data_IF_773388475370
#
_entry.id   IF_773388475370
#
_cell.length_a   1.000
_cell.length_b   1.000
_cell.length_c   1.000
_cell.angle_alpha   90.00
_cell.angle_beta   90.00
_cell.angle_gamma   90.00
#
_symmetry.space_group_name_H-M   'P 1'
#
loop_
_entity.id
_entity.type
_entity.pdbx_description
1 polymer ?
#
# COMPACT_ATOMS: atom_id res chain seq x y z
N UNK A 1 19.61 -2.23 39.10
CA UNK A 1 19.76 -3.48 39.03
C UNK A 1 17.88 -3.59 38.69
N UNK A 2 17.47 -4.03 37.42
CA UNK A 2 15.88 -3.90 37.23
C UNK A 2 15.34 -4.69 38.17
N UNK A 3 14.26 -4.24 37.67
CA UNK A 3 13.15 -4.88 39.27
C UNK A 3 12.41 -5.95 38.30
N UNK A 4 12.37 -7.45 39.09
CA UNK A 4 10.83 -8.09 37.95
C UNK A 4 9.79 -7.65 38.30
N UNK A 5 9.16 -7.38 36.79
CA UNK A 5 7.82 -7.47 37.00
C UNK A 5 7.08 -8.32 37.93
N UNK A 6 5.66 -7.33 38.75
CA UNK A 6 4.84 -7.98 39.47
C UNK A 6 4.00 -8.87 38.37
N UNK A 7 3.99 -10.38 39.48
CA UNK A 7 3.63 -11.73 38.62
C UNK A 7 2.64 -12.27 39.98
N UNK A 8 2.12 -13.64 39.79
CA UNK A 8 1.87 -14.50 41.13
C UNK A 8 2.76 -15.00 41.89
N UNK A 9 2.20 -15.58 43.01
CA UNK A 9 3.26 -16.47 43.95
C UNK A 9 3.52 -17.77 43.13
N UNK A 10 4.83 -18.36 43.34
CA UNK A 10 5.24 -19.09 42.96
C UNK A 10 4.89 -21.10 42.31
N UNK A 11 3.86 -21.01 43.50
CA UNK A 11 2.95 -21.61 42.90
C UNK A 11 1.57 -22.17 41.87
N UNK A 12 0.97 -20.64 42.45
CA UNK A 12 -0.45 -19.80 41.71
C UNK A 12 0.50 -20.31 39.90
N UNK A 13 1.80 -19.29 40.06
CA UNK A 13 2.11 -19.07 39.07
C UNK A 13 2.83 -20.81 37.49
N UNK A 14 2.74 -21.39 39.20
CA UNK A 14 3.39 -22.61 37.74
C UNK A 14 1.45 -23.15 37.83
N UNK A 15 0.81 -23.78 38.56
CA UNK A 15 -0.56 -23.97 38.30
C UNK A 15 -0.93 -23.31 37.34
N UNK A 16 -0.42 -21.85 36.71
CA UNK A 16 -1.31 -21.05 35.37
C UNK A 16 -0.19 -21.73 34.13
N UNK A 17 0.71 -21.69 34.67
CA UNK A 17 1.66 -21.93 33.18
C UNK A 17 0.72 -23.72 32.96
N UNK A 18 0.98 -24.53 33.53
CA UNK A 18 0.06 -26.02 33.68
C UNK A 18 -0.89 -25.80 32.97
N UNK A 19 -2.12 -25.51 33.26
CA UNK A 19 -2.93 -25.30 32.92
C UNK A 19 -3.51 -24.31 31.55
N UNK A 20 -2.01 -23.98 31.09
CA UNK A 20 -2.03 -23.16 29.48
C UNK A 20 -1.59 -24.00 28.89
N UNK A 21 -0.82 -24.85 29.02
CA UNK A 21 0.38 -25.35 28.22
C UNK A 21 1.32 -24.93 28.35
N UNK A 22 1.86 -24.15 28.20
CA UNK A 22 2.78 -22.84 27.63
C UNK A 22 2.91 -21.82 28.80
N UNK A 23 4.26 -21.28 28.72
CA UNK A 23 4.18 -20.03 29.66
C UNK A 23 3.52 -18.58 29.74
N UNK A 24 2.88 -18.11 30.17
CA UNK A 24 2.28 -17.23 30.00
C UNK A 24 3.20 -16.17 30.07
N UNK A 25 2.48 -15.20 28.99
CA UNK A 25 3.22 -13.67 28.78
C UNK A 25 2.37 -13.15 29.38
N UNK A 26 2.72 -11.91 30.07
CA UNK A 26 2.09 -11.06 30.53
C UNK A 26 1.66 -9.49 29.69
N UNK A 27 0.44 -9.06 29.32
CA UNK A 27 0.09 -8.23 28.44
C UNK A 27 0.53 -6.87 29.29
N UNK A 28 0.41 -6.93 30.64
CA UNK A 28 0.23 -5.99 31.02
C UNK A 28 1.52 -5.05 31.00
N UNK A 29 1.53 -3.40 31.11
CA UNK A 29 2.87 -2.64 30.55
C UNK A 29 3.12 -2.37 32.03
N UNK A 30 4.73 -2.41 32.06
CA UNK A 30 5.08 -2.26 32.92
C UNK A 30 6.15 -1.28 33.22
N UNK A 31 6.48 -0.20 34.09
CA UNK A 31 7.20 1.35 33.88
C UNK A 31 8.79 0.73 33.00
N UNK A 32 9.39 -0.19 33.33
CA UNK A 32 10.75 -0.51 33.04
C UNK A 32 10.83 -1.02 31.42
N UNK A 33 9.59 -1.85 31.21
CA UNK A 33 9.73 -1.59 29.54
C UNK A 33 8.30 -0.51 28.71
N UNK A 34 8.13 0.73 29.34
CA UNK A 34 7.67 1.65 29.03
C UNK A 34 8.63 2.46 28.47
N UNK A 35 8.44 3.48 27.62
CA UNK A 35 8.94 4.92 27.42
C UNK A 35 8.59 5.88 28.41
N UNK A 36 9.31 6.50 28.49
CA UNK A 36 9.18 7.52 29.70
C UNK A 36 7.84 8.98 29.48
N UNK A 37 6.78 9.02 30.02
CA UNK A 37 5.55 9.85 29.30
C UNK A 37 6.32 11.04 29.58
N UNK A 38 7.46 12.03 29.70
CA UNK A 38 7.85 13.17 29.06
C UNK A 38 9.20 12.43 28.50
N UNK A 39 8.68 12.54 27.85
CA UNK A 39 10.64 12.70 26.91
C UNK A 39 11.33 13.69 26.62
N UNK A 40 12.34 13.82 27.02
CA UNK A 40 13.39 14.98 26.07
C UNK A 40 12.86 15.60 24.75
N UNK A 41 13.05 16.57 24.52
CA UNK A 41 12.65 17.54 23.32
C UNK A 41 13.48 17.30 22.06
N UNK A 42 12.87 16.25 21.03
CA UNK A 42 13.66 15.68 19.70
C UNK A 42 14.02 16.50 19.12
N UNK A 43 15.58 16.58 18.27
CA UNK A 43 15.89 16.99 16.89
C UNK A 43 15.49 16.36 15.69
N UNK A 44 14.38 16.86 14.84
CA UNK A 44 14.29 15.80 13.83
C UNK A 44 15.24 16.60 12.85
N UNK A 45 15.60 16.03 11.89
CA UNK A 45 16.41 15.80 10.66
C UNK A 45 15.39 16.85 9.80
N UNK A 46 15.96 17.64 9.01
CA UNK A 46 15.76 18.31 7.52
C UNK A 46 14.72 17.66 6.84
N UNK A 47 13.91 18.31 5.90
CA UNK A 47 13.42 17.52 4.70
C UNK A 47 14.63 17.93 3.45
N UNK A 48 14.27 17.46 2.18
CA UNK A 48 14.94 17.42 1.19
C UNK A 48 14.93 18.72 0.34
N UNK A 49 14.16 19.50 1.08
CA UNK A 49 14.35 20.87 0.24
C UNK A 49 14.98 21.78 1.50
N UNK A 50 15.92 21.60 2.34
CA UNK A 50 16.09 22.36 3.29
C UNK A 50 17.45 22.86 2.79
N UNK A 51 17.56 23.48 1.42
CA UNK A 51 18.68 24.08 0.78
C UNK A 51 19.09 25.05 0.76
N UNK A 52 19.86 25.89 0.82
CA UNK A 52 20.69 27.40 1.21
C UNK A 52 20.59 28.01 -0.68
N UNK A 53 20.62 27.11 -1.86
CA UNK A 53 20.91 27.62 -2.93
C UNK A 53 20.50 26.44 -3.90
N UNK A 54 19.93 26.56 -4.99
CA UNK A 54 19.53 25.76 -5.72
C UNK A 54 18.40 25.34 -5.50
N UNK A 55 17.47 26.01 -5.12
CA UNK A 55 16.22 25.09 -4.23
C UNK A 55 14.77 26.24 -4.78
N UNK A 56 15.01 26.55 -5.87
CA UNK A 56 13.47 27.69 -6.16
C UNK A 56 12.54 26.36 -6.17
N UNK A 57 11.62 27.20 -5.81
CA UNK A 57 9.97 26.37 -5.65
C UNK A 57 9.79 25.45 -7.09
N UNK A 58 9.89 26.66 -8.11
CA UNK A 58 9.19 26.63 -9.29
C UNK A 58 9.75 24.99 -10.22
N UNK A 59 10.82 24.49 -9.57
CA UNK A 59 11.65 23.25 -10.18
C UNK A 59 10.70 21.73 -9.52
N UNK A 60 10.35 22.04 -8.20
CA UNK A 60 9.87 20.84 -7.52
C UNK A 60 8.34 21.37 -7.45
N UNK A 61 7.79 22.05 -7.79
CA UNK A 61 6.34 22.25 -8.23
C UNK A 61 5.22 21.66 -8.73
N UNK A 62 5.13 20.13 -8.41
CA UNK A 62 4.38 19.08 -8.84
C UNK A 62 3.13 19.61 -8.90
N UNK A 63 2.33 20.26 -8.22
CA UNK A 63 1.21 20.52 -8.64
C UNK A 63 0.52 21.44 -9.69
N UNK A 64 2.15 22.28 -10.32
CA UNK A 64 1.85 22.68 -11.54
C UNK A 64 2.23 21.50 -12.75
N UNK A 65 2.73 20.55 -12.19
CA UNK A 65 2.96 19.54 -13.36
C UNK A 65 1.79 18.75 -13.37
N UNK A 66 0.46 19.45 -13.06
CA UNK A 66 -0.62 18.66 -13.30
C UNK A 66 -1.56 19.07 -15.09
N UNK A 67 -1.02 18.47 -15.33
CA UNK A 67 -1.81 18.64 -16.85
C UNK A 67 -3.27 17.90 -17.26
N UNK A 68 -4.31 18.81 -17.74
CA UNK A 68 -5.36 18.53 -17.90
C UNK A 68 -5.08 16.39 -18.64
N UNK A 69 -6.43 15.79 -18.82
CA UNK A 69 -6.12 14.55 -18.99
C UNK A 69 -6.25 14.28 -20.52
N UNK A 70 -4.97 13.59 -20.97
CA UNK A 70 -5.21 13.92 -22.89
C UNK A 70 -6.66 12.92 -23.08
N UNK A 71 -7.06 13.43 -24.24
CA UNK A 71 -8.20 13.64 -24.95
C UNK A 71 -8.19 12.54 -26.10
N UNK A 72 -7.97 10.92 -25.97
CA UNK A 72 -7.50 10.29 -26.67
C UNK A 72 -8.58 9.80 -28.03
N UNK A 73 -10.18 10.33 -27.75
CA UNK A 73 -11.11 9.93 -28.84
C UNK A 73 -11.92 10.93 -28.19
N UNK A 74 -12.23 11.89 -28.97
CA UNK A 74 -13.56 13.34 -28.80
C UNK A 74 -14.16 12.96 -30.02
N UNK A 75 -16.01 13.29 -29.51
CA UNK A 75 -16.74 13.41 -30.89
C UNK A 75 -17.34 11.97 -31.71
N UNK A 76 -17.15 10.67 -31.58
CA UNK A 76 -17.10 9.41 -31.67
C UNK A 76 -18.33 9.12 -31.24
N UNK A 77 -19.67 8.74 -31.71
CA UNK A 77 -21.08 8.10 -31.48
C UNK A 77 -20.33 7.04 -30.67
N UNK A 78 -21.03 6.53 -29.44
CA UNK A 78 -20.41 5.55 -29.21
C UNK A 78 -21.30 4.61 -29.97
N UNK A 79 -19.82 3.67 -30.25
CA UNK A 79 -20.75 2.27 -31.11
C UNK A 79 -21.66 1.84 -30.28
N UNK A 80 -22.55 1.95 -30.67
CA UNK A 80 -24.01 1.10 -29.44
C UNK A 80 -23.79 -0.18 -30.87
N UNK A 81 -24.07 -1.42 -29.98
CA UNK A 81 -24.15 -2.49 -29.77
C UNK A 81 -25.73 -2.96 -30.80
N UNK A 82 -25.65 -2.74 -31.92
CA UNK A 82 -27.25 -2.88 -32.87
C UNK A 82 -27.78 -4.29 -32.24
N UNK A 83 -28.57 -3.81 -31.87
CA UNK A 83 -29.44 -5.52 -31.47
C UNK A 83 -29.68 -6.46 -32.81
N UNK A 84 -29.38 -7.48 -32.35
CA UNK A 84 -29.15 -7.99 -33.55
C UNK A 84 -30.48 -8.74 -34.51
N UNK A 85 -30.25 -8.34 -35.55
CA UNK A 85 -31.17 -8.57 -37.11
C UNK A 85 -30.21 -9.22 -37.50
N UNK A 86 -30.30 -10.70 -37.89
CA UNK A 86 -29.61 -11.37 -38.96
C UNK A 86 -30.43 -10.76 -40.61
N UNK A 87 -29.60 -9.70 -40.99
CA UNK A 87 -29.43 -10.26 -42.38
C UNK A 87 -27.81 -9.60 -42.79
N UNK A 88 -28.05 -10.60 -43.93
CA UNK A 88 -26.73 -10.28 -44.64
C UNK A 88 -26.39 -9.34 -45.27
N UNK A 89 -25.81 -8.77 -45.03
CA UNK A 89 -25.36 -7.34 -46.09
C UNK A 89 -23.63 -7.27 -46.01
N UNK A 90 -23.33 -7.64 -46.87
CA UNK A 90 -22.02 -7.65 -47.04
C UNK A 90 -21.07 -6.55 -47.54
N UNK A 91 -20.60 -6.04 -46.43
CA UNK A 91 -19.83 -4.76 -45.94
C UNK A 91 -18.01 -5.12 -46.54
N UNK A 92 -18.19 -4.21 -48.10
CA UNK A 92 -16.20 -4.60 -48.44
C UNK A 92 -15.27 -4.40 -47.22
N UNK A 93 -14.66 -5.26 -46.93
CA UNK A 93 -13.31 -5.31 -46.19
C UNK A 93 -12.16 -3.93 -46.70
N UNK A 94 -12.34 -3.16 -46.39
CA UNK A 94 -11.63 -2.26 -45.96
C UNK A 94 -10.52 -3.13 -44.95
N UNK A 95 -8.61 -2.74 -45.59
CA UNK A 95 -7.88 -4.27 -45.00
C UNK A 95 -7.82 -3.57 -44.03
N UNK A 96 -8.25 -3.79 -42.57
CA UNK A 96 -7.42 -3.49 -41.21
C UNK A 96 -6.44 -4.15 -40.72
N UNK A 97 -5.44 -4.32 -40.63
CA UNK A 97 -4.56 -4.83 -39.93
C UNK A 97 -5.22 -5.27 -38.42
N UNK A 98 -5.26 -6.57 -38.41
CA UNK A 98 -5.53 -7.64 -37.24
C UNK A 98 -5.21 -6.57 -35.76
N UNK A 99 -5.25 -5.54 -35.06
CA UNK A 99 -4.36 -5.25 -33.65
C UNK A 99 -4.87 -6.12 -32.99
N UNK A 100 -3.85 -7.42 -32.53
CA UNK A 100 -4.21 -8.33 -31.27
C UNK A 100 -5.12 -6.99 -29.98
N UNK A 101 -5.29 -8.35 -28.74
CA UNK A 101 -5.95 -7.99 -28.10
C UNK A 101 -5.29 -7.11 -27.35
N UNK A 102 -5.27 -5.58 -26.67
CA UNK A 102 -4.64 -4.92 -25.94
C UNK A 102 -4.80 -5.18 -24.37
N UNK A 103 -4.28 -5.39 -23.83
CA UNK A 103 -4.50 -5.62 -22.25
C UNK A 103 -3.92 -4.31 -21.74
N UNK A 104 -4.10 -3.86 -20.30
CA UNK A 104 -4.16 -2.37 -19.86
C UNK A 104 -2.62 -3.00 -18.88
N UNK A 105 -2.14 -4.40 -18.76
CA UNK A 105 -0.88 -4.55 -18.36
C UNK A 105 -0.80 -5.59 -17.67
N UNK A 106 0.69 -5.72 -17.15
CA UNK A 106 0.66 -7.89 -17.04
C UNK A 106 -0.42 -7.85 -15.72
N UNK A 107 -1.01 -9.28 -15.69
CA UNK A 107 -1.22 -9.61 -14.41
C UNK A 107 -0.55 -9.75 -13.21
N UNK A 108 -0.85 -9.37 -12.17
CA UNK A 108 0.08 -9.68 -10.51
C UNK A 108 0.24 -11.37 -10.47
N UNK A 109 0.62 -11.86 -10.17
CA UNK A 109 1.17 -13.20 -9.66
C UNK A 109 2.01 -13.36 -8.31
N UNK A 110 0.91 -13.76 -6.96
CA UNK A 110 1.61 -13.78 -6.06
C UNK A 110 2.61 -14.72 -5.79
N UNK A 111 3.44 -14.35 -5.44
CA UNK A 111 4.82 -15.06 -5.01
C UNK A 111 4.93 -16.44 -4.12
N UNK A 112 4.76 -17.67 -4.24
CA UNK A 112 4.91 -18.53 -2.65
C UNK A 112 5.67 -18.28 -1.59
N UNK A 113 5.47 -18.09 -0.74
CA UNK A 113 6.30 -17.98 0.59
C UNK A 113 7.53 -19.17 0.15
N UNK A 114 8.81 -18.19 -0.32
CA UNK A 114 9.76 -18.89 -0.42
C UNK A 114 10.01 -19.88 1.23
N UNK A 115 9.99 -21.60 0.81
CA UNK A 115 9.90 -22.47 1.99
C UNK A 115 11.83 -22.19 2.85
N UNK A 116 11.71 -21.36 3.99
CA UNK A 116 13.01 -21.62 4.54
C UNK A 116 13.59 -22.67 5.22
#
# INVERSE_FOLDING_TARGET
MAVPPRDLAPLLRWFRNALLGRDYKTALRFQDKLATRSPPPPKLPDGPSHKLFDNYYFTRDGRRQAHPPLILIEGTKRKAITAGIKENVEAKSVTSQKIGAITPGTPYVWPEPSSQ
#
